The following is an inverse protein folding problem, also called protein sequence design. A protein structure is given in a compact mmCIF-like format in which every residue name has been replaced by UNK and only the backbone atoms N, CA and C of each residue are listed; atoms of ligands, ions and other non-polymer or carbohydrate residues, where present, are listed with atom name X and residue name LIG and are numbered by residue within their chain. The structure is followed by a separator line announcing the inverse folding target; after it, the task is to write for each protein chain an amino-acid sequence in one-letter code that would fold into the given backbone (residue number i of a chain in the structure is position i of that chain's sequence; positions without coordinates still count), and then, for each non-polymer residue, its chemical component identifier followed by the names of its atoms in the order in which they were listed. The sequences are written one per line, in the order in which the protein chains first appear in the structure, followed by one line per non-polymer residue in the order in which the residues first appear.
data_IF_821576999430
#
_entry.id   IF_821576999430
#
_cell.length_a   1.000
_cell.length_b   1.000
_cell.length_c   1.000
_cell.angle_alpha   90.00
_cell.angle_beta   90.00
_cell.angle_gamma   90.00
#
_symmetry.space_group_name_H-M   'P 1'
#
loop_
_entity.id
_entity.type
_entity.pdbx_description
1 polymer ?
#
# COMPACT_ATOMS: atom_id res chain seq x y z
N UNK A 1 13.49 13.33 18.62
CA UNK A 1 12.22 12.78 19.21
C UNK A 1 11.52 13.63 18.35
N UNK A 2 10.21 13.16 17.95
CA UNK A 2 8.88 13.35 17.64
C UNK A 2 8.07 13.69 18.55
N UNK A 3 7.08 14.24 18.83
CA UNK A 3 5.16 14.62 19.12
C UNK A 3 4.38 14.52 18.18
N UNK A 4 3.42 13.07 18.36
CA UNK A 4 2.00 13.44 17.58
C UNK A 4 1.32 14.19 18.60
N UNK A 5 0.63 15.35 17.96
CA UNK A 5 -0.13 16.09 18.72
C UNK A 5 -1.96 15.51 18.45
N UNK A 6 -2.60 15.95 19.37
CA UNK A 6 -3.73 15.87 19.48
C UNK A 6 -4.87 16.53 18.19
N UNK A 7 -3.75 17.23 17.74
CA UNK A 7 -4.58 17.74 16.39
C UNK A 7 -4.40 17.13 14.97
N UNK A 8 -3.23 15.59 15.61
CA UNK A 8 -3.02 14.70 14.56
C UNK A 8 -1.69 15.34 13.76
N UNK A 9 -1.21 16.25 13.97
CA UNK A 9 0.25 16.90 13.27
C UNK A 9 1.47 15.94 13.74
N UNK A 10 2.30 15.80 13.45
CA UNK A 10 3.51 15.29 13.87
C UNK A 10 4.76 15.97 13.49
N UNK A 11 5.02 16.87 14.78
CA UNK A 11 6.53 17.41 14.23
C UNK A 11 7.73 17.09 15.28
N UNK A 12 8.76 17.45 15.05
CA UNK A 12 10.12 17.33 15.55
C UNK A 12 10.49 17.81 17.41
N UNK A 13 10.25 16.97 18.06
CA UNK A 13 10.63 17.79 19.48
C UNK A 13 12.06 18.34 19.61
N UNK A 14 12.54 19.45 20.09
CA UNK A 14 13.89 19.65 20.81
C UNK A 14 14.28 18.92 22.03
N UNK A 15 15.40 18.91 22.32
CA UNK A 15 15.72 17.96 23.47
C UNK A 15 15.33 19.56 24.64
N UNK A 16 15.79 20.46 24.53
CA UNK A 16 15.12 21.62 25.57
C UNK A 16 13.92 22.27 25.37
N UNK A 17 13.34 21.45 24.76
CA UNK A 17 12.00 22.14 24.63
C UNK A 17 10.82 20.75 25.43
N UNK A 18 10.01 21.70 27.02
CA UNK A 18 9.52 20.77 27.30
C UNK A 18 8.04 20.43 26.60
N UNK A 19 7.39 19.66 26.94
CA UNK A 19 6.39 19.20 26.43
C UNK A 19 5.01 19.06 27.89
N UNK A 20 3.43 19.79 27.14
CA UNK A 20 2.65 19.61 28.32
C UNK A 20 2.22 17.90 27.95
N UNK A 21 1.47 17.28 28.99
CA UNK A 21 1.12 15.96 28.69
C UNK A 21 0.04 15.83 28.95
N UNK A 22 -1.20 16.58 29.14
CA UNK A 22 -2.05 17.30 29.79
C UNK A 22 -3.37 16.45 28.69
N UNK A 23 -4.51 16.11 29.27
CA UNK A 23 -5.26 15.33 28.31
C UNK A 23 -5.48 15.71 26.71
N UNK A 24 -5.50 16.65 25.82
CA UNK A 24 -5.67 17.25 24.88
C UNK A 24 -4.55 17.39 23.98
N UNK A 25 -3.65 17.46 24.54
CA UNK A 25 -2.33 17.77 23.34
C UNK A 25 -1.33 17.18 22.00
N UNK A 26 -1.19 16.07 23.42
CA UNK A 26 -0.22 15.07 22.61
C UNK A 26 -0.71 13.84 22.61
N UNK A 27 -0.61 12.74 22.00
CA UNK A 27 -0.97 11.56 21.94
C UNK A 27 0.11 10.50 22.16
N UNK A 28 0.94 10.57 21.12
CA UNK A 28 2.67 9.78 21.24
C UNK A 28 3.78 10.58 21.30
N UNK A 29 4.50 9.83 21.10
CA UNK A 29 6.33 10.38 21.22
C UNK A 29 6.84 8.96 20.26
N UNK A 30 7.91 9.69 19.65
CA UNK A 30 8.35 8.72 18.35
C UNK A 30 10.06 8.98 19.14
N UNK A 31 10.33 7.76 19.04
CA UNK A 31 12.07 8.24 18.51
C UNK A 31 12.76 6.89 17.64
N UNK A 32 12.93 8.00 16.67
CA UNK A 32 13.38 7.16 15.22
C UNK A 32 14.48 7.96 14.96
N UNK A 33 15.76 7.14 14.39
CA UNK A 33 16.63 6.66 14.32
C UNK A 33 17.19 7.58 12.53
N UNK A 34 17.45 8.68 12.36
CA UNK A 34 17.74 9.63 10.83
C UNK A 34 18.81 11.05 11.20
N UNK A 35 18.78 11.01 9.69
CA UNK A 35 20.18 12.22 10.00
C UNK A 35 19.19 13.60 9.60
N UNK A 36 18.68 13.34 8.62
CA UNK A 36 17.35 14.42 8.20
C UNK A 36 16.11 14.61 8.39
N UNK A 37 15.40 15.55 8.76
CA UNK A 37 13.76 15.72 8.39
C UNK A 37 13.11 15.83 7.12
N UNK A 38 12.32 14.85 7.04
CA UNK A 38 11.02 15.10 5.62
C UNK A 38 10.25 15.49 5.97
N UNK A 39 9.93 16.92 5.78
CA UNK A 39 8.22 16.83 5.69
C UNK A 39 7.32 16.35 4.36
N UNK A 40 6.54 16.44 4.91
CA UNK A 40 4.75 15.98 3.75
C UNK A 40 3.63 16.30 4.88
N UNK A 41 2.42 16.42 3.72
CA UNK A 41 0.94 16.67 4.57
C UNK A 41 0.22 15.40 3.87
N UNK A 42 -0.81 15.15 4.97
CA UNK A 42 -1.83 14.23 4.29
C UNK A 42 -3.16 15.37 5.12
N UNK A 43 -4.08 15.28 4.39
CA UNK A 43 -5.31 15.77 4.49
C UNK A 43 -4.98 16.99 4.48
N UNK A 44 -4.06 17.80 4.45
CA UNK A 44 -3.33 19.07 5.18
C UNK A 44 -2.63 19.09 6.49
N UNK A 45 -2.92 18.11 7.31
CA UNK A 45 -1.88 17.76 8.54
C UNK A 45 -0.41 17.88 8.04
N UNK A 46 0.36 18.78 8.87
CA UNK A 46 1.86 18.92 8.99
C UNK A 46 2.56 17.81 9.37
N UNK A 47 3.01 17.19 9.02
CA UNK A 47 3.97 15.98 9.21
C UNK A 47 5.71 15.79 9.14
N UNK A 48 5.82 15.29 9.66
CA UNK A 48 7.53 15.27 9.86
C UNK A 48 7.91 13.90 10.08
N UNK A 49 9.25 13.16 9.39
CA UNK A 49 9.81 11.69 9.49
C UNK A 49 10.79 11.94 9.13
N UNK A 50 12.38 11.39 10.10
CA UNK A 50 13.51 11.19 10.03
C UNK A 50 13.88 10.51 8.95
N UNK A 51 13.14 9.46 8.19
CA UNK A 51 13.35 8.90 6.99
C UNK A 51 12.82 9.46 5.82
N UNK A 52 13.22 9.18 4.90
CA UNK A 52 12.68 9.77 3.28
C UNK A 52 11.78 8.45 2.48
N UNK A 53 11.47 7.48 3.59
CA UNK A 53 10.58 6.41 3.12
C UNK A 53 10.28 5.43 4.52
N UNK A 54 8.38 5.36 3.99
CA UNK A 54 7.67 5.03 4.92
C UNK A 54 6.43 4.14 4.19
N UNK A 55 6.42 2.88 4.83
CA UNK A 55 5.02 1.90 4.28
C UNK A 55 3.76 3.38 4.82
N UNK A 56 2.87 2.74 3.65
CA UNK A 56 1.86 3.43 3.74
C UNK A 56 0.77 3.18 4.71
N UNK A 57 0.72 2.05 5.14
CA UNK A 57 -0.05 1.83 6.38
C UNK A 57 0.48 2.84 7.50
N UNK A 58 1.59 3.04 7.74
CA UNK A 58 2.35 4.13 8.89
C UNK A 58 1.85 5.24 8.51
N UNK A 59 1.66 5.99 7.10
CA UNK A 59 1.82 6.99 6.86
C UNK A 59 -0.06 7.28 7.52
N UNK A 60 -0.77 6.18 6.80
CA UNK A 60 -2.21 6.10 7.62
C UNK A 60 -2.49 6.43 9.23
N UNK A 61 -2.08 5.68 9.60
CA UNK A 61 -1.97 5.68 10.95
C UNK A 61 -1.34 6.92 11.61
N UNK A 62 -0.58 7.27 11.52
CA UNK A 62 0.14 8.62 11.86
C UNK A 62 -1.00 9.56 11.43
N UNK A 63 -1.95 9.56 10.15
CA UNK A 63 -2.56 10.84 10.14
C UNK A 63 -4.38 10.40 10.84
N UNK A 64 -4.29 9.43 11.44
CA UNK A 64 -5.37 8.55 12.04
C UNK A 64 -6.35 8.31 10.61
N UNK A 65 -5.81 7.76 9.77
CA UNK A 65 -6.60 6.94 9.20
C UNK A 65 -7.26 5.58 9.25
N UNK A 66 -8.74 5.60 9.06
CA UNK A 66 -9.74 4.39 9.07
C UNK A 66 -9.11 3.40 8.34
N UNK A 67 -9.52 2.16 8.86
CA UNK A 67 -8.96 0.84 7.79
C UNK A 67 -9.50 0.84 6.36
N UNK A 68 -10.56 0.97 5.76
CA UNK A 68 -11.30 1.42 5.32
C UNK A 68 -11.04 2.71 4.03
N UNK A 69 -9.63 3.23 4.00
CA UNK A 69 -9.04 4.25 3.85
C UNK A 69 -7.97 4.31 3.29
N UNK A 70 -7.91 4.75 1.84
CA UNK A 70 -6.55 4.33 1.20
C UNK A 70 -5.57 5.28 0.95
N UNK A 71 -4.35 5.41 1.15
CA UNK A 71 -3.49 6.61 0.96
C UNK A 71 -3.00 7.06 -0.94
N UNK A 72 -2.96 8.56 -1.58
CA UNK A 72 -3.15 8.66 -2.42
C UNK A 72 -2.32 9.63 -2.67
N UNK A 73 -1.44 10.13 -3.66
CA UNK A 73 -0.67 11.13 -3.85
C UNK A 73 -1.66 12.33 -4.30
N UNK A 74 -1.31 13.41 -3.77
CA UNK A 74 -2.05 14.76 -4.06
C UNK A 74 -1.30 15.53 -4.99
N UNK A 75 -1.67 14.96 -6.48
CA UNK A 75 -0.92 15.46 -7.99
C UNK A 75 -1.54 15.51 -8.73
N UNK A 76 -2.12 16.73 -9.85
CA UNK A 76 -2.52 17.09 -11.19
C UNK A 76 -2.18 15.47 -11.55
N UNK A 77 -3.05 15.35 -12.26
CA UNK A 77 -2.96 14.44 -13.74
C UNK A 77 -2.41 13.30 -12.99
N UNK A 78 -1.81 12.73 -11.75
CA UNK A 78 -1.52 11.57 -11.17
C UNK A 78 -2.86 10.90 -10.31
N UNK A 79 -3.23 9.70 -10.63
CA UNK A 79 -4.32 8.93 -9.24
C UNK A 79 -3.33 7.75 -9.27
N UNK A 80 -2.32 8.12 -7.87
CA UNK A 80 -1.39 6.98 -7.14
C UNK A 80 -2.29 6.83 -6.41
N UNK A 81 -2.77 5.68 -6.02
CA UNK A 81 -3.14 5.20 -4.65
C UNK A 81 -2.52 3.87 -4.54
N UNK A 82 -2.05 4.13 -3.20
CA UNK A 82 -0.63 3.07 -2.21
C UNK A 82 -1.90 2.08 -1.40
N UNK A 83 -1.47 0.56 -1.90
CA UNK A 83 -1.75 -0.46 -0.65
C UNK A 83 -0.60 -0.34 0.47
N UNK A 84 -1.29 -0.24 1.57
CA UNK A 84 -1.17 -0.31 2.91
C UNK A 84 0.25 -0.90 3.26
N UNK A 85 0.67 -1.95 2.26
CA UNK A 85 2.02 -2.53 1.92
C UNK A 85 3.76 -1.99 1.35
N UNK A 86 3.01 -0.95 0.80
CA UNK A 86 3.49 -0.06 -0.45
C UNK A 86 4.91 0.76 0.65
N UNK A 87 5.56 0.43 -0.48
CA UNK A 87 6.87 1.71 0.02
C UNK A 87 6.69 3.07 -0.44
N UNK A 88 6.66 4.48 0.39
CA UNK A 88 6.19 6.05 0.01
C UNK A 88 7.34 6.52 0.43
N UNK A 89 8.04 6.97 -0.70
CA UNK A 89 9.04 8.03 -1.02
C UNK A 89 8.79 9.63 -0.54
N UNK A 90 8.97 10.13 0.53
CA UNK A 90 8.66 11.89 1.65
C UNK A 90 9.67 12.32 1.11
N UNK A 91 10.72 11.97 0.38
CA UNK A 91 11.93 13.01 0.63
C UNK A 91 12.17 13.40 -1.07
N UNK A 92 11.40 13.08 -1.98
CA UNK A 92 11.30 13.66 -2.84
C UNK A 92 11.68 15.37 -3.13
N UNK A 93 11.89 15.34 -4.51
CA UNK A 93 12.43 17.00 -5.00
C UNK A 93 11.27 18.26 -4.54
N UNK A 94 10.30 17.47 -3.64
CA UNK A 94 9.49 18.75 -3.08
C UNK A 94 8.75 18.25 -1.96
N UNK A 95 7.74 18.97 -1.30
CA UNK A 95 6.97 18.78 -0.60
C UNK A 95 5.92 17.64 -0.83
N UNK A 96 5.79 16.08 -0.43
CA UNK A 96 5.23 15.04 -0.82
C UNK A 96 3.34 15.48 0.28
N UNK A 97 2.63 15.48 -1.32
CA UNK A 97 1.43 15.90 -0.23
C UNK A 97 0.15 14.68 -0.78
N UNK A 98 -0.58 14.10 0.56
CA UNK A 98 -0.99 13.35 0.57
C UNK A 98 -2.54 13.50 0.77
N UNK A 99 -3.45 12.49 0.71
CA UNK A 99 -5.22 12.54 1.03
C UNK A 99 -5.40 11.13 0.62
N UNK A 100 -6.47 11.01 2.08
CA UNK A 100 -7.07 9.92 2.33
C UNK A 100 -7.86 9.54 1.64
N UNK A 101 -8.69 8.71 1.05
CA UNK A 101 -10.29 8.36 -0.08
C UNK A 101 -10.56 7.62 0.75
N UNK A 102 -11.84 6.84 0.22
CA UNK A 102 -12.25 5.32 0.29
C UNK A 102 -11.78 4.74 -0.10
N UNK A 103 -11.63 3.58 0.18
CA UNK A 103 -10.98 2.00 -0.63
C UNK A 103 -12.17 1.51 -0.86
N UNK A 104 -11.92 1.37 -2.13
CA UNK A 104 -12.91 0.15 -3.19
C UNK A 104 -12.89 -0.86 -2.39
N UNK A 105 -13.47 -1.82 -2.02
CA UNK A 105 -13.95 -2.92 -1.68
C UNK A 105 -13.53 -3.88 -2.65
N UNK A 106 -13.19 -3.29 -3.81
CA UNK A 106 -12.89 -4.93 -4.88
C UNK A 106 -11.67 -3.85 -5.71
N UNK A 107 -10.90 -4.94 -6.07
CA UNK A 107 -9.67 -4.95 -6.92
C UNK A 107 -9.79 -4.95 -8.76
N UNK A 108 -9.37 -4.12 -9.31
CA UNK A 108 -9.66 -4.76 -11.01
C UNK A 108 -8.27 -5.44 -11.24
N UNK A 109 -8.54 -6.74 -11.77
CA UNK A 109 -7.51 -7.54 -11.98
C UNK A 109 -7.56 -8.25 -13.81
N UNK A 110 -6.51 -8.27 -14.34
CA UNK A 110 -7.14 -8.68 -15.69
C UNK A 110 -6.21 -10.70 -15.93
N UNK A 111 -7.31 -10.89 -16.42
CA UNK A 111 -6.59 -12.91 -17.19
C UNK A 111 -7.16 -12.50 -18.71
N UNK A 112 -6.19 -13.47 -18.88
CA UNK A 112 -5.61 -13.65 -20.46
C UNK A 112 -5.11 -12.65 -21.66
N UNK A 113 -4.90 -11.51 -21.29
CA UNK A 113 -4.20 -10.25 -21.55
C UNK A 113 -5.34 -9.38 -21.68
N UNK A 114 -6.40 -9.58 -21.56
CA UNK A 114 -7.39 -8.18 -21.74
C UNK A 114 -8.75 -8.66 -21.08
N UNK A 115 -8.83 -9.44 -20.33
CA UNK A 115 -10.25 -9.70 -19.57
C UNK A 115 -10.25 -9.49 -18.36
N UNK A 116 -10.81 -7.69 -17.77
CA UNK A 116 -11.04 -7.81 -16.74
C UNK A 116 -11.60 -8.28 -15.62
N UNK A 117 -11.61 -8.81 -14.58
CA UNK A 117 -12.14 -9.31 -13.47
C UNK A 117 -11.84 -8.07 -11.97
N UNK A 118 -13.43 -8.29 -11.49
CA UNK A 118 -13.39 -7.21 -10.26
C UNK A 118 -13.55 -8.13 -8.98
N UNK A 119 -12.97 -8.45 -8.21
CA UNK A 119 -12.37 -9.19 -6.95
C UNK A 119 -12.77 -8.33 -5.77
N UNK A 120 -12.72 -9.02 -4.61
CA UNK A 120 -12.85 -8.64 -3.70
C UNK A 120 -11.51 -8.28 -2.99
N UNK A 121 -11.03 -7.48 -2.30
CA UNK A 121 -9.75 -7.12 -1.78
C UNK A 121 -9.37 -8.04 -0.56
N UNK A 122 -9.04 -9.23 -0.70
CA UNK A 122 -8.50 -10.30 0.35
C UNK A 122 -7.31 -11.27 -0.26
N UNK A 123 -6.77 -11.91 0.64
CA UNK A 123 -5.80 -13.13 -0.13
C UNK A 123 -6.90 -14.25 -0.66
N UNK A 124 -6.42 -14.77 -1.64
CA UNK A 124 -7.02 -15.83 -2.41
C UNK A 124 -5.81 -16.64 -2.44
N UNK A 125 -6.75 -18.29 -2.02
CA UNK A 125 -5.59 -19.39 -2.62
C UNK A 125 -5.70 -19.69 -4.60
N UNK A 126 -4.94 -19.71 -4.82
CA UNK A 126 -4.53 -20.66 -6.12
C UNK A 126 -6.13 -21.07 -6.88
N UNK A 127 -6.26 -22.10 -6.35
CA UNK A 127 -7.85 -22.51 -6.39
C UNK A 127 -9.02 -21.92 -6.87
N UNK A 128 -9.27 -20.60 -5.52
CA UNK A 128 -10.04 -19.94 -5.46
C UNK A 128 -10.17 -18.82 -6.96
N UNK A 129 -8.39 -18.59 -7.02
CA UNK A 129 -8.25 -17.30 -8.39
C UNK A 129 -8.67 -18.78 -10.04
N UNK A 130 -7.95 -19.82 -9.58
CA UNK A 130 -8.71 -20.78 -11.13
C UNK A 130 -10.65 -20.29 -10.90
N UNK A 131 -11.04 -20.88 -9.61
CA UNK A 131 -12.48 -21.10 -10.01
C UNK A 131 -12.94 -19.51 -10.67
N UNK A 132 -12.46 -18.45 -9.92
CA UNK A 132 -12.64 -17.20 -10.36
C UNK A 132 -12.48 -17.04 -11.87
N UNK A 133 -11.75 -17.30 -12.63
CA UNK A 133 -11.43 -17.49 -13.96
C UNK A 133 -11.96 -18.54 -14.63
N UNK A 134 -12.39 -19.25 -14.32
CA UNK A 134 -12.86 -20.20 -14.94
C UNK A 134 -11.54 -21.40 -15.86
N UNK A 135 -10.65 -21.70 -14.73
CA UNK A 135 -9.53 -22.41 -15.85
C UNK A 135 -10.16 -23.59 -15.56
N UNK A 136 -9.59 -24.46 -17.21
CA UNK A 136 -10.26 -25.60 -17.83
C UNK A 136 -9.35 -26.50 -16.30
N UNK A 137 -10.11 -27.81 -16.15
CA UNK A 137 -9.37 -28.81 -15.17
C UNK A 137 -8.19 -29.51 -15.62
N UNK A 138 -6.98 -29.39 -14.63
CA UNK A 138 -5.65 -29.73 -15.27
C UNK A 138 -4.51 -28.76 -15.60
N UNK A 139 -5.23 -27.52 -16.05
CA UNK A 139 -4.54 -26.21 -16.34
C UNK A 139 -3.82 -25.59 -15.08
N UNK A 140 -2.70 -24.71 -15.05
CA UNK A 140 -1.55 -23.93 -14.30
C UNK A 140 -2.29 -22.68 -14.50
N UNK A 141 -2.25 -21.84 -13.05
CA UNK A 141 -2.24 -20.20 -13.45
C UNK A 141 -0.91 -20.10 -12.88
N UNK A 142 -0.57 -18.70 -13.72
CA UNK A 142 0.13 -18.33 -13.68
C UNK A 142 0.42 -16.29 -13.41
N UNK A 143 0.86 -15.62 -12.25
CA UNK A 143 1.09 -14.42 -12.09
C UNK A 143 2.03 -13.70 -13.30
N UNK A 144 1.29 -12.88 -14.12
CA UNK A 144 1.77 -11.86 -15.09
C UNK A 144 2.60 -10.90 -14.39
N UNK A 145 4.41 -10.61 -14.22
CA UNK A 145 4.45 -9.95 -13.03
C UNK A 145 5.32 -8.01 -14.58
N UNK A 146 5.24 -7.40 -14.10
CA UNK A 146 4.89 -6.00 -14.68
C UNK A 146 5.82 -5.82 -15.81
N UNK A 147 7.08 -6.37 -15.60
CA UNK A 147 8.21 -7.21 -16.58
C UNK A 147 7.64 -7.78 -17.75
N UNK A 148 6.15 -8.35 -17.90
CA UNK A 148 6.04 -9.67 -18.35
C UNK A 148 6.61 -11.06 -18.02
N UNK A 149 7.30 -11.39 -17.35
CA UNK A 149 7.37 -12.40 -16.97
C UNK A 149 6.42 -13.41 -15.97
N UNK A 150 6.28 -14.26 -16.63
CA UNK A 150 4.95 -15.56 -15.82
C UNK A 150 5.92 -16.25 -14.49
N UNK A 151 4.98 -16.52 -13.77
CA UNK A 151 5.20 -17.19 -12.53
C UNK A 151 4.07 -17.84 -12.02
N UNK A 152 4.51 -19.42 -12.58
CA UNK A 152 3.19 -20.21 -11.93
C UNK A 152 3.06 -20.31 -10.19
N UNK A 153 1.96 -20.21 -10.12
CA UNK A 153 1.25 -20.25 -8.87
C UNK A 153 1.41 -21.81 -8.34
N UNK A 154 1.74 -21.73 -7.19
CA UNK A 154 2.02 -23.29 -6.33
C UNK A 154 0.24 -23.91 -6.07
N UNK A 155 -0.12 -25.12 -6.18
CA UNK A 155 -1.19 -25.09 -5.68
C UNK A 155 -1.18 -24.57 -3.75
N UNK A 156 -2.23 -24.60 -3.42
CA UNK A 156 -2.50 -23.72 -2.39
C UNK A 156 -1.78 -22.07 -2.10
N UNK A 157 -0.65 -21.82 -2.95
CA UNK A 157 -0.48 -20.71 -2.91
C UNK A 157 -1.12 -19.41 -2.04
N UNK A 158 -1.23 -18.43 -1.42
CA UNK A 158 -2.04 -17.38 -0.86
C UNK A 158 -1.22 -16.40 -1.45
N UNK A 159 -1.91 -15.94 -2.24
CA UNK A 159 -1.91 -14.10 -2.58
C UNK A 159 -2.48 -13.14 -2.49
N UNK A 160 -2.18 -12.11 -1.92
CA UNK A 160 -2.88 -10.95 -1.37
C UNK A 160 -3.16 -10.33 -3.21
N UNK A 161 -4.28 -10.46 -3.66
CA UNK A 161 -4.77 -9.43 -5.15
C UNK A 161 -4.27 -8.00 -4.60
N UNK A 162 -4.50 -7.47 -5.49
CA UNK A 162 -3.93 -5.72 -5.81
C UNK A 162 -4.73 -5.37 -7.41
N UNK A 163 -4.25 -4.24 -7.68
CA UNK A 163 -5.21 -3.32 -8.49
C UNK A 163 -4.42 -3.89 -9.81
N UNK A 164 -4.44 -4.27 -11.07
CA UNK A 164 -3.56 -4.08 -11.99
C UNK A 164 -2.87 -5.56 -11.90
N UNK A 165 -2.79 -6.36 -11.25
CA UNK A 165 -2.26 -7.39 -10.87
C UNK A 165 -2.88 -8.51 -13.00
N UNK A 166 -2.43 -8.85 -12.90
CA UNK A 166 -2.02 -9.59 -14.34
C UNK A 166 -2.15 -10.81 -14.22
N UNK A 167 -3.12 -12.25 -14.47
CA UNK A 167 -2.56 -13.31 -14.60
C UNK A 167 -3.07 -14.07 -16.22
N UNK A 168 -2.49 -15.65 -16.19
CA UNK A 168 -2.87 -16.23 -17.43
C UNK A 168 -2.76 -17.76 -17.06
N UNK A 169 -3.26 -18.69 -18.03
CA UNK A 169 -3.39 -19.89 -17.29
C UNK A 169 -3.08 -20.65 -18.82
N UNK A 170 -2.32 -22.05 -18.54
CA UNK A 170 -1.40 -22.09 -19.47
C UNK A 170 -1.75 -24.13 -18.93
N UNK A 171 -1.93 -25.25 -20.11
CA UNK A 171 -2.12 -26.75 -20.13
C UNK A 171 -0.67 -26.76 -19.54
N UNK A 172 -0.45 -27.70 -18.80
CA UNK A 172 0.49 -28.37 -17.93
C UNK A 172 2.12 -28.71 -19.04
N UNK A 173 2.85 -28.38 -19.03
CA UNK A 173 3.77 -28.95 -20.04
C UNK A 173 4.43 -30.22 -19.70
N UNK A 174 3.79 -31.00 -20.39
CA UNK A 174 4.28 -32.39 -20.38
C UNK A 174 6.09 -32.28 -20.53
N UNK A 175 6.59 -32.57 -19.50
CA UNK A 175 8.46 -33.31 -19.53
C UNK A 175 8.00 -34.68 -20.12
N UNK A 176 8.34 -34.17 -21.83
CA UNK A 176 8.90 -35.11 -22.60
C UNK A 176 9.68 -36.20 -22.36
N UNK A 177 9.44 -37.20 -21.90
CA UNK A 177 11.10 -38.15 -21.79
C UNK A 177 11.86 -38.20 -23.00
#
# INVERSE_FOLDING_TARGET
MLRHLGTGELESLRPTETSDLDKNKISRFFAVEGGDTHRFFVEGLSMEWPRNKLIAWQIKFLAGAGDDQALSLERPGVEQVFEDDDEVDIGGRGVERFKLRHRKKTVTVIYGGDVEFELERRIYTTEELMAVFGVPAGYKLDIIGIDGVFREMAPGERLKVKDGMEFASHPPVGQSS
#
